data_IF_256497640873
#
_entry.id   IF_256497640873
#
_cell.length_a   1.000
_cell.length_b   1.000
_cell.length_c   1.000
_cell.angle_alpha   90.00
_cell.angle_beta   90.00
_cell.angle_gamma   90.00
#
_symmetry.space_group_name_H-M   'P 1'
#
loop_
_entity.id
_entity.type
_entity.pdbx_description
1 polymer ?
#
# COMPACT_ATOMS: atom_id res chain seq x y z
N UNK A 1 -9.09 -6.86 -14.69
CA UNK A 1 -9.08 -5.95 -13.91
C UNK A 1 -7.85 -5.74 -13.50
N UNK A 2 -7.41 -4.88 -13.12
CA UNK A 2 -6.39 -3.79 -12.57
C UNK A 2 -5.69 -4.13 -10.81
N UNK A 3 -5.06 -4.76 -9.90
CA UNK A 3 -4.79 -4.81 -8.94
C UNK A 3 -3.51 -4.43 -8.45
N UNK A 4 -3.15 -3.65 -7.02
CA UNK A 4 -2.51 -3.45 -6.92
C UNK A 4 -2.00 -3.44 -4.90
N UNK A 5 -0.93 -3.87 -4.78
CA UNK A 5 -0.42 -4.24 -3.11
C UNK A 5 0.23 -2.46 -2.89
N UNK A 6 -0.09 -2.08 -1.77
CA UNK A 6 0.98 -1.50 -1.32
C UNK A 6 1.36 -1.84 0.49
N UNK A 7 2.67 -1.96 0.65
CA UNK A 7 3.40 -1.69 1.46
C UNK A 7 4.23 -0.77 2.18
N UNK A 8 4.69 -0.44 3.07
CA UNK A 8 5.83 -0.19 3.92
C UNK A 8 6.68 -0.47 4.44
N UNK A 9 7.89 -0.48 4.53
CA UNK A 9 9.04 -1.25 5.08
C UNK A 9 10.55 -0.06 5.52
N UNK A 10 10.78 -0.53 6.64
CA UNK A 10 11.96 0.09 7.11
C UNK A 10 11.18 0.89 8.71
N UNK A 11 12.22 1.52 8.82
CA UNK A 11 11.63 2.51 10.06
C UNK A 11 10.62 3.39 9.62
N UNK A 12 9.52 3.43 10.43
CA UNK A 12 8.62 4.20 10.04
C UNK A 12 9.12 5.68 10.06
N UNK A 13 8.67 6.41 9.53
CA UNK A 13 8.49 7.95 9.08
C UNK A 13 7.55 8.75 9.31
N UNK A 14 7.18 9.96 9.68
CA UNK A 14 6.67 11.29 9.16
C UNK A 14 6.12 11.02 7.95
N UNK A 15 4.73 11.27 7.37
CA UNK A 15 4.31 11.24 6.18
C UNK A 15 4.15 9.89 5.23
N UNK A 16 3.96 8.78 5.72
CA UNK A 16 4.25 7.37 5.22
C UNK A 16 2.80 6.67 5.04
N UNK A 17 1.78 7.08 6.27
CA UNK A 17 0.34 7.05 5.87
C UNK A 17 0.23 8.10 4.99
N UNK A 18 0.44 9.61 4.70
CA UNK A 18 0.05 10.64 3.89
C UNK A 18 0.76 9.95 2.85
N UNK A 19 1.15 9.11 2.16
CA UNK A 19 1.82 7.96 0.79
C UNK A 19 0.90 7.00 0.17
N UNK A 20 0.14 6.61 1.82
CA UNK A 20 -0.23 5.45 1.14
C UNK A 20 -1.99 5.80 1.00
N UNK A 21 -2.22 6.70 1.50
CA UNK A 21 -3.46 7.61 1.41
C UNK A 21 -3.66 8.07 0.00
N UNK A 22 -2.68 8.84 -0.46
CA UNK A 22 -2.51 9.25 -1.73
C UNK A 22 -2.69 8.06 -2.60
N UNK A 23 -1.48 7.67 -3.04
CA UNK A 23 -1.63 6.34 -3.84
C UNK A 23 -3.41 5.66 -3.68
N UNK A 24 -3.40 5.04 -2.52
CA UNK A 24 -4.83 4.60 -2.44
C UNK A 24 -5.92 5.32 -3.17
N UNK A 25 -5.91 6.82 -3.04
CA UNK A 25 -7.39 7.50 -3.49
C UNK A 25 -7.24 7.78 -4.67
N UNK A 26 -5.75 7.56 -5.89
CA UNK A 26 -5.45 7.91 -6.87
C UNK A 26 -6.01 6.78 -7.86
N UNK A 27 -5.29 5.39 -6.78
CA UNK A 27 -5.67 4.02 -7.83
C UNK A 27 -7.09 3.63 -7.81
N UNK A 28 -7.75 3.81 -6.57
CA UNK A 28 -9.34 3.81 -6.96
C UNK A 28 -9.86 4.97 -8.07
N UNK A 29 -9.50 5.99 -8.06
CA UNK A 29 -9.97 6.68 -8.96
C UNK A 29 -10.01 6.35 -10.45
N UNK A 30 -8.57 5.99 -10.58
CA UNK A 30 -8.24 5.07 -12.01
C UNK A 30 -8.60 3.73 -12.11
N UNK A 31 -9.58 3.41 -11.33
CA UNK A 31 -10.54 1.68 -11.54
C UNK A 31 -9.87 0.81 -11.05
N UNK A 32 -8.69 0.84 -10.05
CA UNK A 32 -7.94 -0.22 -9.40
C UNK A 32 -8.10 -0.77 -7.94
N UNK A 33 -8.26 -2.08 -8.50
CA UNK A 33 -8.74 -3.03 -6.89
C UNK A 33 -6.97 -2.67 -6.04
N UNK A 34 -7.14 -1.98 -4.58
CA UNK A 34 -5.88 -1.95 -3.88
C UNK A 34 -5.96 -2.79 -2.31
N UNK A 35 -4.91 -3.32 -2.79
CA UNK A 35 -4.77 -3.99 -1.19
C UNK A 35 -3.91 -3.93 -0.42
N UNK A 36 -3.54 -3.65 0.83
CA UNK A 36 -2.42 -3.20 1.90
C UNK A 36 -1.71 -4.36 2.30
N UNK A 37 -0.76 -4.67 2.60
CA UNK A 37 0.28 -5.39 3.05
C UNK A 37 0.70 -4.96 4.16
N UNK A 38 0.49 -5.56 5.07
CA UNK A 38 1.35 -5.71 6.60
C UNK A 38 1.98 -6.15 6.70
N UNK A 39 3.31 -5.21 7.57
CA UNK A 39 4.25 -6.16 8.10
C UNK A 39 5.60 -6.21 6.90
N UNK A 40 5.13 -4.99 5.62
CA UNK A 40 6.66 -4.27 4.78
C UNK A 40 6.48 -6.04 4.09
N UNK A 41 7.43 -6.26 3.76
CA UNK A 41 7.96 -7.31 3.21
C UNK A 41 7.69 -8.90 3.99
N UNK A 42 7.89 -8.69 4.97
CA UNK A 42 7.89 -9.83 6.49
C UNK A 42 5.97 -10.37 5.92
N UNK A 43 4.91 -9.34 5.81
CA UNK A 43 4.09 -9.86 5.74
C UNK A 43 3.18 -10.22 4.59
N UNK A 44 4.10 -9.85 3.06
CA UNK A 44 4.28 -9.84 1.74
C UNK A 44 4.72 -11.41 1.91
N UNK A 45 5.37 -11.88 2.10
CA UNK A 45 5.93 -13.18 2.18
C UNK A 45 4.88 -14.56 3.02
N UNK A 46 4.83 -14.05 3.97
CA UNK A 46 3.51 -14.82 5.29
C UNK A 46 2.61 -15.18 4.93
N UNK A 47 2.03 -14.63 4.45
CA UNK A 47 0.26 -14.00 3.93
C UNK A 47 -0.24 -14.41 2.45
#
# INVERSE_FOLDING_TARGET
MRKIGILTSGGDAPGMNAAVRALTRMALQEGFEVYGVYDGYKGLVED
#
